data_IF_110058764800
#
_entry.id   IF_110058764800
#
_cell.length_a   1.000
_cell.length_b   1.000
_cell.length_c   1.000
_cell.angle_alpha   90.00
_cell.angle_beta   90.00
_cell.angle_gamma   90.00
#
_symmetry.space_group_name_H-M   'P 1'
#
loop_
_entity.id
_entity.type
_entity.pdbx_description
1 polymer ?
#
# COMPACT_ATOMS: atom_id res chain seq x y z
N UNK A 1 8.23 -1.94 24.18
CA UNK A 1 7.48 -0.81 23.04
C UNK A 1 8.88 -0.94 21.85
N UNK A 2 8.50 -1.52 20.39
CA UNK A 2 9.35 -1.35 19.56
C UNK A 2 9.83 -0.06 19.25
N UNK A 3 11.08 0.19 18.59
CA UNK A 3 11.68 1.51 18.66
C UNK A 3 11.38 2.26 17.64
N UNK A 4 10.38 3.15 17.97
CA UNK A 4 9.91 4.15 16.39
C UNK A 4 11.23 4.80 15.85
N UNK A 5 11.32 4.63 14.38
CA UNK A 5 12.20 4.87 13.44
C UNK A 5 11.86 6.29 12.98
N UNK A 6 12.86 7.72 12.67
CA UNK A 6 12.45 8.49 12.11
C UNK A 6 13.17 8.25 10.42
N UNK A 7 11.91 8.72 9.86
CA UNK A 7 12.74 8.91 8.03
C UNK A 7 12.67 10.45 7.50
N UNK A 8 13.46 10.50 6.42
CA UNK A 8 13.71 11.95 6.25
C UNK A 8 12.98 11.90 5.21
N UNK A 9 12.03 12.30 4.52
CA UNK A 9 10.81 12.60 3.73
C UNK A 9 11.36 14.08 2.68
N UNK A 10 11.30 14.27 1.72
CA UNK A 10 11.58 15.83 0.74
C UNK A 10 10.18 16.13 0.49
N UNK A 11 10.26 17.40 1.02
CA UNK A 11 8.57 18.04 0.93
C UNK A 11 8.63 18.39 -0.20
N UNK A 12 6.99 18.79 -0.82
CA UNK A 12 6.82 19.04 -1.93
C UNK A 12 7.27 20.47 -2.05
N UNK A 13 7.77 21.21 -3.71
CA UNK A 13 8.24 22.08 -3.34
C UNK A 13 7.37 23.07 -4.88
N UNK A 14 7.15 24.22 -4.64
CA UNK A 14 6.22 24.58 -5.67
C UNK A 14 5.78 26.30 -5.50
N UNK A 15 4.97 26.82 -6.34
CA UNK A 15 4.41 28.80 -5.95
C UNK A 15 3.27 28.24 -6.02
N UNK A 16 2.16 26.92 -6.63
CA UNK A 16 1.33 26.91 -5.63
C UNK A 16 0.79 25.85 -5.09
N UNK A 17 0.61 25.92 -4.31
CA UNK A 17 0.17 24.65 -3.12
C UNK A 17 -0.76 24.85 -2.51
N UNK A 18 -1.94 24.25 -2.59
CA UNK A 18 -3.44 23.95 -1.81
C UNK A 18 -3.62 24.47 -0.54
N UNK A 19 -3.43 26.00 0.05
CA UNK A 19 -3.71 25.93 1.67
C UNK A 19 -4.45 25.28 1.90
N UNK A 20 -4.80 24.78 3.50
CA UNK A 20 -6.29 24.29 4.35
C UNK A 20 -5.73 24.26 5.24
N UNK A 21 -6.46 24.68 6.52
CA UNK A 21 -6.65 24.77 7.74
C UNK A 21 -5.47 23.65 8.61
N UNK A 22 -4.84 23.25 9.66
CA UNK A 22 -4.00 22.15 9.75
C UNK A 22 -3.58 21.66 8.79
N UNK A 23 -3.36 21.72 7.68
CA UNK A 23 -2.45 21.54 6.04
C UNK A 23 -0.74 21.05 6.86
N UNK A 24 -0.28 19.64 6.63
CA UNK A 24 1.30 19.43 7.01
C UNK A 24 2.22 19.48 6.21
N UNK A 25 3.36 19.86 6.63
CA UNK A 25 4.43 20.01 6.05
C UNK A 25 5.54 18.92 6.69
N UNK A 26 5.52 17.54 6.74
CA UNK A 26 6.68 16.93 7.07
C UNK A 26 7.76 16.70 6.52
N UNK A 27 8.75 17.34 7.15
CA UNK A 27 10.02 16.97 6.90
C UNK A 27 10.68 15.98 7.37
N UNK A 28 10.15 15.18 8.63
CA UNK A 28 10.37 13.61 8.60
C UNK A 28 8.73 12.72 9.19
N UNK A 29 8.74 11.50 8.68
CA UNK A 29 7.56 10.66 8.95
C UNK A 29 8.15 10.28 10.31
N UNK A 30 7.23 9.61 11.20
CA UNK A 30 7.49 8.30 12.19
C UNK A 30 7.31 6.82 11.12
N UNK A 31 7.66 5.58 11.70
CA UNK A 31 7.93 4.28 10.97
C UNK A 31 7.28 3.51 12.00
N UNK A 32 6.60 2.89 11.29
CA UNK A 32 5.81 1.68 11.90
C UNK A 32 6.88 0.43 11.11
N UNK A 33 6.49 -0.51 12.18
CA UNK A 33 7.68 -1.67 11.70
C UNK A 33 6.33 -2.70 10.34
N UNK A 34 7.73 -2.96 9.60
CA UNK A 34 7.23 -3.44 8.00
C UNK A 34 7.73 -4.76 8.25
N UNK A 35 7.60 -5.26 7.68
CA UNK A 35 7.99 -7.17 7.50
C UNK A 35 7.43 -7.11 5.94
N UNK A 36 9.05 -7.37 5.14
CA UNK A 36 9.19 -8.63 3.83
C UNK A 36 8.46 -10.24 4.20
N UNK A 37 6.92 -10.05 3.69
CA UNK A 37 6.51 -11.85 3.84
C UNK A 37 7.02 -12.42 2.85
N UNK A 38 7.24 -11.88 1.61
CA UNK A 38 7.22 -13.11 0.64
C UNK A 38 8.48 -12.16 -0.55
N UNK A 39 9.22 -12.96 -0.87
CA UNK A 39 10.29 -12.73 -1.95
C UNK A 39 10.56 -13.95 -2.91
N UNK A 40 9.35 -13.77 -3.97
CA UNK A 40 9.64 -15.05 -4.93
C UNK A 40 10.45 -14.71 -6.69
N UNK A 41 11.56 -15.42 -5.93
CA UNK A 41 12.39 -15.48 -7.02
C UNK A 41 12.10 -16.55 -8.42
N UNK A 42 11.98 -16.63 -9.22
CA UNK A 42 12.20 -17.65 -10.32
C UNK A 42 12.91 -18.43 -10.60
N UNK A 43 12.54 -19.80 -9.70
CA UNK A 43 13.31 -21.08 -9.58
C UNK A 43 13.32 -21.40 -10.98
N UNK A 44 14.39 -21.66 -11.32
CA UNK A 44 15.22 -22.73 -11.64
C UNK A 44 14.68 -24.22 -11.83
N UNK A 45 14.81 -24.22 -10.11
CA UNK A 45 14.55 -25.67 -9.87
C UNK A 45 13.39 -26.17 -8.42
N UNK A 46 12.11 -26.49 -9.17
CA UNK A 46 11.54 -27.45 -8.19
C UNK A 46 10.61 -27.44 -7.17
N UNK A 47 10.29 -26.06 -6.68
CA UNK A 47 9.56 -26.01 -5.43
C UNK A 47 8.64 -24.62 -5.75
N UNK A 48 7.11 -25.18 -6.22
CA UNK A 48 6.10 -24.42 -6.07
C UNK A 48 5.82 -23.44 -7.40
N UNK A 49 5.11 -23.65 -8.07
CA UNK A 49 5.12 -23.40 -9.03
C UNK A 49 4.38 -22.51 -9.70
N UNK A 50 4.41 -20.85 -9.29
CA UNK A 50 3.99 -19.73 -10.90
C UNK A 50 4.70 -20.45 -11.85
N UNK A 51 3.73 -21.19 -12.66
CA UNK A 51 4.25 -21.50 -14.26
C UNK A 51 4.51 -20.08 -14.81
N UNK A 52 5.42 -19.49 -14.86
CA UNK A 52 5.57 -18.62 -15.92
C UNK A 52 5.82 -18.77 -17.39
N UNK A 53 5.36 -18.94 -18.15
CA UNK A 53 5.35 -19.24 -19.17
C UNK A 53 6.32 -18.21 -20.45
N UNK A 54 6.66 -17.21 -19.16
CA UNK A 54 7.59 -16.42 -20.61
C UNK A 54 9.28 -16.19 -20.65
N UNK A 55 9.57 -16.96 -21.69
CA UNK A 55 11.09 -16.90 -21.71
C UNK A 55 11.84 -15.79 -21.33
N UNK A 56 11.21 -15.10 -21.57
CA UNK A 56 11.94 -13.93 -21.27
C UNK A 56 12.07 -12.89 -19.94
N UNK A 57 12.24 -13.36 -18.72
CA UNK A 57 11.94 -12.81 -17.60
C UNK A 57 13.35 -12.99 -16.95
N UNK A 58 13.94 -11.93 -16.83
CA UNK A 58 15.53 -11.54 -16.44
C UNK A 58 15.95 -13.07 -15.12
N UNK A 59 16.71 -13.63 -15.06
CA UNK A 59 16.90 -14.56 -14.01
C UNK A 59 16.94 -14.13 -12.66
N UNK A 60 17.65 -12.61 -12.39
CA UNK A 60 17.29 -11.82 -11.37
C UNK A 60 15.71 -11.08 -10.97
N UNK A 61 15.15 -11.62 -11.81
CA UNK A 61 13.78 -10.94 -11.44
C UNK A 61 13.03 -11.36 -10.06
N UNK A 62 12.93 -10.32 -8.91
CA UNK A 62 11.77 -11.00 -8.06
C UNK A 62 10.59 -10.38 -7.35
N UNK A 63 9.63 -11.06 -7.13
CA UNK A 63 8.60 -10.40 -6.78
C UNK A 63 8.61 -10.23 -5.19
N UNK A 64 8.52 -8.74 -4.53
CA UNK A 64 8.17 -8.74 -2.86
C UNK A 64 6.55 -8.53 -2.64
N UNK A 65 6.46 -8.87 -1.68
CA UNK A 65 4.92 -8.84 -0.59
C UNK A 65 6.07 -8.36 0.52
N UNK A 66 5.35 -7.14 0.96
CA UNK A 66 5.09 -6.18 1.94
C UNK A 66 4.04 -5.72 2.90
N UNK A 67 4.38 -6.27 4.19
CA UNK A 67 3.46 -6.07 5.05
C UNK A 67 3.54 -4.61 6.28
N UNK A 68 2.57 -3.85 6.02
CA UNK A 68 3.05 -2.62 6.95
C UNK A 68 2.24 -1.31 6.55
N UNK A 69 2.70 -0.51 7.12
CA UNK A 69 2.24 0.65 6.32
C UNK A 69 3.21 1.44 5.24
N UNK A 70 1.97 1.91 4.11
CA UNK A 70 2.97 2.14 2.90
C UNK A 70 4.18 3.65 3.29
N UNK A 71 4.39 3.97 4.43
CA UNK A 71 5.12 4.48 4.79
C UNK A 71 6.48 3.92 5.18
N UNK A 72 6.33 3.12 5.93
CA UNK A 72 6.92 2.27 6.57
C UNK A 72 7.95 1.43 5.20
N UNK A 73 6.72 0.92 4.41
CA UNK A 73 7.36 0.06 2.69
C UNK A 73 8.41 1.17 2.22
N UNK A 74 7.86 2.15 2.14
CA UNK A 74 8.84 3.36 1.13
C UNK A 74 10.06 3.00 2.31
N UNK A 75 9.89 3.27 3.29
CA UNK A 75 11.31 3.75 4.17
C UNK A 75 12.15 2.07 3.97
N UNK A 76 11.64 1.21 4.19
CA UNK A 76 12.48 0.33 3.12
C UNK A 76 12.57 0.14 2.24
N UNK A 77 12.15 0.28 0.92
CA UNK A 77 12.71 0.26 -0.55
C UNK A 77 13.38 1.34 -0.23
N UNK A 78 13.46 2.53 0.21
CA UNK A 78 14.79 3.42 0.35
C UNK A 78 16.35 2.73 1.15
N UNK A 79 16.14 2.61 2.11
CA UNK A 79 17.18 2.38 2.74
C UNK A 79 17.55 1.37 2.00
N UNK A 80 17.12 -0.15 1.10
CA UNK A 80 17.74 -0.52 0.08
C UNK A 80 18.37 -0.24 -1.14
N UNK A 81 17.89 1.08 -1.25
CA UNK A 81 18.23 1.44 -2.56
C UNK A 81 17.46 1.32 -3.57
N UNK A 82 16.04 0.88 -3.57
CA UNK A 82 15.18 0.45 -4.37
C UNK A 82 14.66 1.21 -4.92
N UNK A 83 14.31 1.46 -6.43
CA UNK A 83 13.53 2.39 -6.91
C UNK A 83 12.31 1.69 -7.70
N UNK A 84 11.63 2.25 -7.98
CA UNK A 84 10.41 1.72 -8.72
C UNK A 84 9.73 2.86 -10.08
N UNK A 85 9.64 2.34 -11.29
CA UNK A 85 9.85 3.19 -11.96
C UNK A 85 8.01 3.47 -12.62
N UNK A 86 7.07 2.26 -11.92
CA UNK A 86 5.98 2.74 -12.31
C UNK A 86 5.02 2.24 -10.90
N UNK A 87 3.98 2.86 -10.51
CA UNK A 87 3.08 3.41 -9.62
C UNK A 87 2.04 2.96 -9.53
N UNK A 88 0.90 2.09 -9.03
CA UNK A 88 -0.34 2.11 -8.96
C UNK A 88 -1.31 1.99 -7.52
N UNK A 89 -1.58 2.79 -7.20
CA UNK A 89 -2.38 2.66 -5.64
C UNK A 89 -3.87 3.09 -6.30
N UNK A 90 -4.93 2.47 -5.45
CA UNK A 90 -6.23 2.86 -5.10
C UNK A 90 -6.48 3.38 -3.39
N UNK A 91 -6.32 4.34 -3.37
CA UNK A 91 -6.50 4.52 -2.00
C UNK A 91 -8.34 4.77 -1.69
N UNK A 92 -8.28 5.20 -0.60
CA UNK A 92 -9.91 5.05 0.31
C UNK A 92 -10.14 6.05 -0.66
N UNK A 93 -11.40 6.45 -0.72
CA UNK A 93 -12.03 7.33 -1.86
C UNK A 93 -12.87 8.51 -1.18
N UNK A 94 -12.37 8.62 0.17
CA UNK A 94 -13.69 9.24 1.02
C UNK A 94 -14.89 9.23 0.69
N UNK A 95 -15.56 8.46 0.52
CA UNK A 95 -16.53 8.20 0.27
C UNK A 95 -18.05 8.22 1.31
N UNK A 96 -17.68 8.39 2.64
CA UNK A 96 -18.57 8.73 4.38
C UNK A 96 -19.05 7.62 3.86
N UNK A 97 -18.90 6.36 3.91
CA UNK A 97 -18.73 4.82 4.39
C UNK A 97 -17.64 4.20 5.19
N UNK A 98 -18.30 3.19 5.84
CA UNK A 98 -17.36 2.35 6.06
C UNK A 98 -17.86 1.08 5.02
N UNK A 99 -16.74 0.48 4.49
CA UNK A 99 -17.04 -1.19 3.94
C UNK A 99 -16.60 -2.21 4.72
N UNK A 100 -17.71 -2.95 5.17
CA UNK A 100 -17.55 -4.02 5.84
C UNK A 100 -17.91 -5.48 5.03
N UNK A 101 -17.66 -6.86 5.45
CA UNK A 101 -17.09 -7.91 4.98
C UNK A 101 -18.43 -8.33 5.28
N UNK A 102 -19.55 -9.32 5.15
CA UNK A 102 -20.35 -10.27 5.34
C UNK A 102 -19.69 -11.49 5.81
N UNK A 103 -19.73 -12.26 6.90
CA UNK A 103 -18.91 -13.34 7.32
C UNK A 103 -20.33 -14.38 6.75
N UNK A 104 -19.90 -15.40 6.62
CA UNK A 104 -20.66 -16.62 6.29
C UNK A 104 -20.17 -18.17 6.67
N UNK A 105 -20.80 -18.50 7.63
CA UNK A 105 -20.33 -19.97 7.68
C UNK A 105 -20.88 -21.15 7.04
N UNK A 106 -19.30 -21.70 6.39
CA UNK A 106 -19.07 -22.65 5.32
C UNK A 106 -19.74 -24.30 6.05
N UNK A 107 -21.06 -24.07 5.60
CA UNK A 107 -22.14 -26.03 5.83
C UNK A 107 -21.70 -26.66 4.43
N UNK A 108 -20.82 -27.66 5.00
CA UNK A 108 -19.86 -28.79 4.18
C UNK A 108 -21.48 -29.15 2.75
N UNK A 109 -20.42 -29.08 1.76
CA UNK A 109 -21.47 -29.24 0.23
C UNK A 109 -22.91 -28.36 -0.52
N UNK A 110 -22.43 -27.33 0.22
CA UNK A 110 -23.31 -26.20 -0.55
C UNK A 110 -22.41 -24.83 -1.38
N UNK A 111 -22.16 -24.85 -2.12
CA UNK A 111 -21.27 -23.53 -3.43
C UNK A 111 -22.09 -22.52 -3.02
N UNK A 112 -23.39 -22.34 -2.86
CA UNK A 112 -24.64 -21.79 -2.91
C UNK A 112 -24.33 -20.26 -1.83
N UNK A 113 -24.44 -19.39 -2.19
CA UNK A 113 -24.08 -18.06 -1.47
C UNK A 113 -25.37 -18.00 -1.06
N UNK A 114 -26.32 -18.29 -1.72
CA UNK A 114 -27.75 -18.18 -1.57
C UNK A 114 -28.93 -18.34 -0.17
N UNK A 115 -27.74 -18.56 0.51
CA UNK A 115 -28.80 -18.93 2.20
C UNK A 115 -28.19 -17.63 3.06
N UNK A 116 -29.31 -16.61 3.41
CA UNK A 116 -29.36 -15.55 4.58
C UNK A 116 -28.08 -16.32 5.62
N UNK A 117 -27.19 -16.66 5.56
CA UNK A 117 -26.28 -17.62 6.62
C UNK A 117 -25.48 -16.67 7.26
N UNK A 118 -25.85 -15.41 6.93
CA UNK A 118 -24.20 -14.17 7.34
C UNK A 118 -24.65 -14.32 8.71
N UNK A 119 -23.12 -14.73 9.72
CA UNK A 119 -23.19 -14.75 11.17
C UNK A 119 -22.92 -13.22 11.68
N UNK A 120 -22.47 -12.52 11.09
CA UNK A 120 -21.63 -10.97 11.25
C UNK A 120 -21.09 -10.43 10.10
N UNK A 121 -20.59 -9.51 10.25
CA UNK A 121 -19.72 -8.24 9.58
C UNK A 121 -18.95 -7.65 10.33
N UNK A 122 -17.59 -7.79 9.20
CA UNK A 122 -16.47 -7.21 9.79
C UNK A 122 -15.93 -6.25 9.14
N UNK A 123 -15.92 -5.11 9.89
CA UNK A 123 -15.34 -3.85 8.81
C UNK A 123 -13.69 -3.90 8.29
N UNK A 124 -13.67 -4.02 7.23
CA UNK A 124 -12.34 -4.12 6.32
C UNK A 124 -11.64 -2.58 6.81
N UNK A 125 -12.17 -1.73 6.29
CA UNK A 125 -11.68 -0.28 6.68
C UNK A 125 -12.88 1.04 6.70
N UNK A 126 -12.64 1.58 7.07
CA UNK A 126 -13.18 2.80 7.32
C UNK A 126 -13.06 4.14 6.28
N UNK A 127 -14.04 4.53 5.38
CA UNK A 127 -13.82 5.28 4.72
C UNK A 127 -14.90 6.80 4.95
N UNK A 128 -15.15 7.22 5.99
CA UNK A 128 -15.75 8.58 6.43
C UNK A 128 -14.32 9.08 6.94
N UNK A 129 -13.95 10.72 6.53
CA UNK A 129 -12.70 10.80 6.63
C UNK A 129 -13.41 12.75 7.03
N UNK A 130 -12.58 13.58 7.76
CA UNK A 130 -12.51 14.72 7.63
C UNK A 130 -11.91 15.13 6.44
N UNK A 131 -12.08 16.09 5.53
CA UNK A 131 -11.97 16.70 4.65
C UNK A 131 -10.60 16.84 5.04
N UNK A 132 -9.75 17.53 5.90
CA UNK A 132 -8.30 17.87 6.13
C UNK A 132 -7.78 16.68 6.59
N UNK A 133 -8.21 15.93 7.44
CA UNK A 133 -7.28 15.06 7.85
C UNK A 133 -7.12 14.01 6.67
N UNK A 134 -8.05 13.73 5.84
CA UNK A 134 -8.02 12.93 3.90
C UNK A 134 -6.84 13.26 3.55
N UNK A 135 -6.69 14.47 3.04
CA UNK A 135 -5.79 15.30 2.24
C UNK A 135 -4.46 15.42 3.17
N UNK A 136 -4.16 15.48 4.56
CA UNK A 136 -2.85 15.46 5.13
C UNK A 136 -2.64 13.62 5.18
N UNK A 137 -3.73 12.98 5.21
CA UNK A 137 -2.97 11.64 5.32
C UNK A 137 -2.47 11.17 3.59
N UNK A 138 -3.55 11.25 2.66
CA UNK A 138 -2.93 11.11 1.41
C UNK A 138 -1.60 11.83 0.66
N UNK A 139 -1.57 13.06 1.49
CA UNK A 139 -0.07 13.90 1.15
C UNK A 139 1.13 13.04 1.77
N UNK A 140 1.26 12.81 2.80
CA UNK A 140 2.27 12.20 3.74
C UNK A 140 2.72 10.68 2.74
N UNK A 141 1.75 10.06 2.04
CA UNK A 141 1.63 8.71 1.62
C UNK A 141 2.40 9.24 -0.06
N UNK A 142 1.78 9.63 -0.47
CA UNK A 142 2.03 10.65 -1.58
C UNK A 142 4.03 11.10 -1.88
N UNK A 143 4.16 11.61 -1.30
CA UNK A 143 5.60 12.22 -0.52
C UNK A 143 6.50 11.08 -0.33
N UNK A 144 5.91 9.77 0.18
CA UNK A 144 6.92 8.58 0.81
C UNK A 144 6.95 7.87 -0.93
N UNK A 145 5.52 7.77 -1.71
CA UNK A 145 6.27 7.03 -3.01
C UNK A 145 6.89 7.74 -3.45
N UNK A 146 6.53 8.98 -3.65
CA UNK A 146 7.19 9.50 -4.67
C UNK A 146 9.43 9.70 -4.65
N UNK A 147 9.50 9.65 -3.06
CA UNK A 147 10.61 9.41 -2.48
C UNK A 147 11.46 8.17 -3.18
N UNK A 148 10.81 7.19 -3.10
CA UNK A 148 11.29 5.76 -3.91
C UNK A 148 11.13 5.56 -5.54
N UNK A 149 10.67 6.68 -6.38
CA UNK A 149 10.13 6.83 -7.41
C UNK A 149 11.34 7.11 -8.02
N UNK A 150 12.30 6.45 -9.45
CA UNK A 150 12.85 7.41 -10.52
C UNK A 150 12.48 8.56 -10.86
N UNK A 151 13.25 9.47 -11.64
CA UNK A 151 13.22 10.51 -11.92
C UNK A 151 11.98 10.64 -13.26
N UNK A 152 11.77 9.01 -13.58
CA UNK A 152 11.22 9.77 -15.13
C UNK A 152 9.77 8.55 -14.43
N UNK A 153 9.38 8.29 -13.17
CA UNK A 153 8.74 7.38 -13.22
C UNK A 153 7.38 7.91 -12.98
N UNK A 154 6.26 6.73 -13.50
CA UNK A 154 4.97 7.30 -13.40
C UNK A 154 4.05 7.29 -12.31
N UNK A 155 2.92 7.15 -11.98
CA UNK A 155 1.71 7.11 -10.91
C UNK A 155 0.79 7.19 -11.87
N UNK A 156 -0.29 6.40 -11.53
CA UNK A 156 -1.63 6.28 -11.55
C UNK A 156 -2.44 6.17 -10.54
N UNK A 157 -3.20 6.90 -9.98
CA UNK A 157 -4.25 7.07 -9.13
C UNK A 157 -5.44 7.03 -9.10
N UNK A 158 -6.18 5.95 -8.61
CA UNK A 158 -7.59 6.19 -8.34
C UNK A 158 -8.37 6.66 -7.96
N UNK A 159 -9.41 7.75 -8.00
CA UNK A 159 -9.84 8.63 -7.20
C UNK A 159 -11.42 9.49 -7.73
#
# INVERSE_FOLDING_TARGET
MKKITEYNITPAKGQSLLNFQGRRLPDKIQLFETTVIEEIRASQNGQQKFKIDETDINSDFTNKLIHGDVLSACAYLKNKNIKVDLVYIDPPFASGANYAKKIYLRNGNETEFENNNAIGEEVMYGDIWQKEDYLNWLYERLLAIKDVMSETASIYVHL
#
